data_IF_619441893402
#
_entry.id   IF_619441893402
#
_cell.length_a   1.000
_cell.length_b   1.000
_cell.length_c   1.000
_cell.angle_alpha   90.00
_cell.angle_beta   90.00
_cell.angle_gamma   90.00
#
_symmetry.space_group_name_H-M   'P 1'
#
loop_
_entity.id
_entity.type
_entity.pdbx_description
1 polymer ?
#
# COMPACT_ATOMS: atom_id res chain seq x y z
N UNK A 1 -2.26 17.42 16.13
CA UNK A 1 -2.35 17.93 14.93
C UNK A 1 -3.72 18.03 14.63
N UNK A 2 -4.58 18.67 14.57
CA UNK A 2 -5.82 19.44 14.01
C UNK A 2 -6.11 19.08 12.50
N UNK A 3 -7.03 18.49 12.45
CA UNK A 3 -7.77 18.00 10.92
C UNK A 3 -7.87 19.49 10.04
N UNK A 4 -7.95 20.44 10.45
CA UNK A 4 -8.55 21.42 10.01
C UNK A 4 -7.06 22.28 8.91
N UNK A 5 -5.96 21.60 9.26
CA UNK A 5 -4.79 21.72 8.59
C UNK A 5 -4.04 20.92 7.54
N UNK A 6 -4.55 19.99 7.73
CA UNK A 6 -4.20 18.48 6.59
C UNK A 6 -5.20 17.73 6.19
N UNK A 7 -5.24 17.06 5.60
CA UNK A 7 -6.33 15.73 5.14
C UNK A 7 -6.13 14.47 5.80
N UNK A 8 -7.22 13.55 6.07
CA UNK A 8 -6.48 12.32 6.73
C UNK A 8 -5.64 11.69 6.72
N UNK A 9 -5.10 11.63 5.10
CA UNK A 9 -4.12 10.69 4.66
C UNK A 9 -2.41 11.02 5.33
N UNK A 10 -2.89 12.45 5.25
CA UNK A 10 -1.53 13.07 5.32
C UNK A 10 -1.07 13.26 6.63
N UNK A 11 -2.49 13.61 7.43
CA UNK A 11 -2.20 13.30 9.31
C UNK A 11 -2.09 12.29 9.54
N UNK A 12 -2.36 10.97 9.23
CA UNK A 12 -1.62 9.46 9.52
C UNK A 12 -0.39 9.43 9.32
N UNK A 13 -0.28 9.60 8.05
CA UNK A 13 1.48 9.96 7.50
C UNK A 13 2.48 10.67 8.28
N UNK A 14 2.12 11.96 8.59
CA UNK A 14 3.00 12.44 9.65
C UNK A 14 2.91 11.92 10.95
N UNK A 15 1.80 11.43 11.66
CA UNK A 15 1.74 10.99 12.67
C UNK A 15 2.34 9.42 12.98
N UNK A 16 2.44 8.46 11.43
CA UNK A 16 3.19 7.43 11.53
C UNK A 16 4.49 7.60 11.25
N UNK A 17 5.36 8.77 10.07
CA UNK A 17 6.66 9.29 10.55
C UNK A 17 7.13 9.75 12.03
N UNK A 18 6.08 10.52 12.83
CA UNK A 18 6.40 10.86 13.75
C UNK A 18 6.89 9.70 14.98
N UNK A 19 6.04 8.66 14.76
CA UNK A 19 6.07 7.88 15.83
C UNK A 19 7.41 6.72 15.20
N UNK A 20 7.77 6.89 14.03
CA UNK A 20 8.55 6.04 13.73
C UNK A 20 10.11 6.66 13.92
N UNK A 21 10.23 8.24 13.86
CA UNK A 21 11.42 8.82 14.08
C UNK A 21 11.48 8.78 15.56
N UNK A 22 10.40 8.85 16.48
CA UNK A 22 10.72 8.84 18.23
C UNK A 22 11.06 7.18 18.63
N UNK A 23 10.98 6.58 17.83
CA UNK A 23 11.23 5.48 18.34
C UNK A 23 10.17 4.07 18.75
N UNK A 24 8.87 4.85 18.07
CA UNK A 24 7.88 3.92 19.17
C UNK A 24 7.65 2.30 17.98
N UNK A 25 7.98 1.23 19.52
CA UNK A 25 7.86 0.32 18.43
C UNK A 25 6.73 -0.67 18.24
N UNK A 26 6.28 -1.73 17.34
CA UNK A 26 5.43 -2.80 17.25
C UNK A 26 5.67 -3.54 17.99
N UNK A 27 4.69 -3.86 18.54
CA UNK A 27 4.26 -4.79 20.17
C UNK A 27 3.73 -6.04 19.42
N UNK A 28 4.35 -7.20 19.79
CA UNK A 28 3.94 -8.56 19.27
C UNK A 28 2.94 -8.80 20.45
N UNK A 29 1.71 -9.57 20.46
CA UNK A 29 1.25 -9.94 21.31
C UNK A 29 1.47 -11.63 21.53
N UNK A 30 1.41 -12.34 20.49
CA UNK A 30 1.62 -13.44 19.92
C UNK A 30 2.33 -13.88 19.15
N UNK A 31 3.16 -15.31 19.31
CA UNK A 31 4.00 -15.78 18.30
C UNK A 31 3.07 -16.20 17.06
N UNK A 32 2.07 -16.50 16.99
CA UNK A 32 0.39 -16.43 16.18
C UNK A 32 0.34 -15.61 15.26
N UNK A 33 0.72 -14.42 15.83
CA UNK A 33 0.04 -12.85 15.55
C UNK A 33 0.89 -12.52 14.63
N UNK A 34 0.99 -12.93 13.27
CA UNK A 34 1.92 -12.43 12.28
C UNK A 34 1.15 -10.81 11.20
N UNK A 35 -0.25 -11.06 11.41
CA UNK A 35 -0.08 -9.89 10.51
C UNK A 35 -0.71 -8.74 11.45
N UNK A 36 -1.34 -8.67 12.43
CA UNK A 36 -1.79 -7.46 13.33
C UNK A 36 -0.84 -6.65 14.30
N UNK A 37 -0.09 -7.12 14.77
CA UNK A 37 1.04 -6.41 15.04
C UNK A 37 1.63 -4.98 14.40
N UNK A 38 1.78 -4.84 13.30
CA UNK A 38 2.15 -3.78 12.24
C UNK A 38 0.89 -2.88 12.28
N UNK A 39 -0.99 -3.77 11.94
CA UNK A 39 -1.81 -3.27 11.92
C UNK A 39 -2.16 -2.33 13.28
N UNK A 40 -1.98 -3.32 14.32
CA UNK A 40 -1.73 -2.00 15.83
C UNK A 40 -1.55 -1.16 16.01
N UNK A 41 0.07 -1.33 15.54
CA UNK A 41 0.84 0.20 15.54
C UNK A 41 0.39 0.68 14.49
N UNK A 42 -0.17 0.97 13.38
CA UNK A 42 -0.83 1.93 12.69
C UNK A 42 -2.39 2.26 13.56
N UNK A 43 -3.33 1.36 13.88
CA UNK A 43 -4.03 1.80 14.39
C UNK A 43 -4.05 2.80 15.75
N UNK A 44 -2.81 2.50 16.46
CA UNK A 44 -2.49 3.59 17.09
C UNK A 44 -2.55 4.85 16.50
N UNK A 45 -1.79 5.11 15.70
CA UNK A 45 -1.66 6.43 14.56
C UNK A 45 -2.75 6.99 14.28
N UNK A 46 -3.98 5.91 13.83
CA UNK A 46 -5.00 6.70 13.76
C UNK A 46 -6.09 7.67 14.87
N UNK A 47 -5.80 6.73 15.61
CA UNK A 47 -6.77 6.74 16.84
C UNK A 47 -5.79 8.54 17.73
N UNK A 48 -4.62 8.34 17.14
CA UNK A 48 -3.41 9.13 17.87
C UNK A 48 -4.10 10.51 16.89
N UNK A 49 -4.38 10.90 15.83
CA UNK A 49 -5.46 11.48 14.83
C UNK A 49 -6.39 12.28 15.38
N UNK A 50 -7.24 11.56 16.45
CA UNK A 50 -8.50 11.25 16.66
C UNK A 50 -9.66 11.68 15.63
N UNK A 51 -9.51 10.68 14.69
CA UNK A 51 -10.26 9.89 13.50
C UNK A 51 -10.75 8.16 14.41
N UNK A 52 -12.13 8.97 14.42
CA UNK A 52 -13.27 7.59 14.05
C UNK A 52 -12.85 6.87 12.59
N UNK A 53 -13.38 5.49 13.44
CA UNK A 53 -13.25 4.48 12.06
C UNK A 53 -13.85 3.20 12.49
N UNK A 54 -14.00 2.48 11.55
CA UNK A 54 -15.11 1.27 11.64
C UNK A 54 -14.36 0.11 12.55
N UNK A 55 -14.46 -0.65 13.44
CA UNK A 55 -13.40 -1.72 13.70
C UNK A 55 -13.10 -2.72 12.78
N UNK A 56 -12.21 -2.90 12.63
CA UNK A 56 -11.52 -4.13 11.65
C UNK A 56 -12.45 -5.60 12.16
N UNK A 57 -13.32 -6.22 11.05
CA UNK A 57 -13.50 -7.23 10.81
C UNK A 57 -12.47 -8.13 10.00
N UNK A 58 -12.27 -9.58 10.73
CA UNK A 58 -11.24 -10.91 9.46
C UNK A 58 -11.62 -10.77 8.04
N UNK A 59 -12.65 -10.01 8.00
CA UNK A 59 -12.77 -10.05 6.04
C UNK A 59 -13.32 -8.81 5.44
N UNK A 60 -12.68 -7.76 6.41
CA UNK A 60 -13.06 -6.51 6.00
C UNK A 60 -12.04 -6.07 4.88
N UNK A 61 -12.19 -5.11 3.81
CA UNK A 61 -11.18 -4.56 2.93
C UNK A 61 -12.10 -3.07 2.86
N UNK A 62 -11.14 -1.89 2.84
CA UNK A 62 -9.81 -2.16 3.33
C UNK A 62 -9.67 -2.27 5.21
N UNK A 63 -8.73 -2.29 5.98
CA UNK A 63 -8.79 -2.69 7.07
C UNK A 63 -9.65 -1.78 7.99
N UNK A 64 -8.92 -0.23 7.73
CA UNK A 64 -9.97 1.01 8.28
C UNK A 64 -10.52 1.36 8.03
N UNK A 65 -11.89 2.15 7.93
CA UNK A 65 -12.75 3.17 6.98
C UNK A 65 -12.64 4.13 8.10
N UNK A 66 -12.74 4.81 7.78
CA UNK A 66 -12.84 6.06 8.29
C UNK A 66 -15.10 6.34 8.25
N UNK A 67 -15.23 6.94 9.81
CA UNK A 67 -16.36 7.11 9.71
C UNK A 67 -17.12 8.36 9.10
N UNK A 68 -16.16 9.56 9.30
CA UNK A 68 -16.44 10.79 9.00
C UNK A 68 -15.68 11.63 7.79
N UNK A 69 -14.87 10.42 7.13
CA UNK A 69 -14.18 11.04 5.75
C UNK A 69 -14.51 9.55 5.02
N UNK A 70 -14.66 9.66 3.57
CA UNK A 70 -14.88 8.28 2.57
C UNK A 70 -13.41 8.11 2.37
N UNK A 71 -12.50 7.98 3.17
CA UNK A 71 -11.07 7.21 3.33
C UNK A 71 -11.02 5.51 3.85
N UNK A 72 -10.26 5.25 3.42
CA UNK A 72 -9.94 3.78 4.12
C UNK A 72 -8.59 3.41 4.08
N UNK A 73 -8.02 2.13 5.07
CA UNK A 73 -6.25 2.46 4.96
C UNK A 73 -6.66 0.76 5.19
N UNK A 74 -5.84 0.57 4.17
CA UNK A 74 -5.39 -0.92 4.03
C UNK A 74 -4.03 -1.37 4.56
N UNK A 75 -3.15 -2.17 5.56
CA UNK A 75 -1.92 -2.39 6.32
C UNK A 75 -1.28 -3.46 5.45
N UNK A 76 -0.35 -3.11 5.33
CA UNK A 76 0.92 -4.13 4.83
C UNK A 76 2.17 -4.26 5.60
N UNK A 77 2.39 -4.81 6.87
CA UNK A 77 3.54 -5.01 7.04
C UNK A 77 4.83 -6.43 6.60
N UNK A 78 5.43 -5.61 6.49
CA UNK A 78 6.92 -6.85 5.43
C UNK A 78 7.96 -7.02 6.41
N UNK A 79 8.57 -8.05 6.97
CA UNK A 79 9.94 -8.23 7.35
C UNK A 79 10.77 -8.46 6.23
N UNK A 80 11.80 -7.47 6.77
CA UNK A 80 13.00 -6.95 6.38
C UNK A 80 14.41 -7.46 7.44
N UNK A 81 15.39 -8.21 6.55
CA UNK A 81 15.12 -8.99 4.91
C UNK A 81 14.55 -9.85 4.90
N UNK A 82 13.43 -10.21 4.07
CA UNK A 82 12.89 -11.14 3.31
C UNK A 82 11.76 -10.78 2.61
N UNK A 83 10.63 -10.85 2.47
CA UNK A 83 9.47 -10.81 1.11
C UNK A 83 9.06 -9.04 1.62
N UNK A 84 10.26 -8.32 1.06
CA UNK A 84 9.79 -7.08 0.57
C UNK A 84 9.77 -6.51 -0.87
N UNK A 85 9.69 -7.26 -1.68
CA UNK A 85 9.44 -6.73 -3.27
C UNK A 85 8.01 -7.01 -3.27
N UNK A 86 7.58 -8.10 -2.47
CA UNK A 86 5.74 -8.35 -3.15
C UNK A 86 5.05 -8.81 -1.96
N UNK A 87 3.74 -8.48 -1.92
CA UNK A 87 2.86 -9.07 -1.15
C UNK A 87 1.74 -10.09 -1.83
N UNK A 88 1.42 -10.96 -1.32
CA UNK A 88 0.07 -11.47 -0.92
C UNK A 88 -1.36 -10.41 -0.85
N UNK A 89 -2.04 -10.61 -2.15
CA UNK A 89 -3.09 -9.80 -1.60
C UNK A 89 -4.56 -10.54 -2.16
N UNK A 90 -5.23 -11.05 -1.21
CA UNK A 90 -6.74 -11.99 -0.86
C UNK A 90 -7.48 -11.56 -1.40
N UNK A 91 -8.49 -11.71 -2.62
CA UNK A 91 -9.66 -11.69 -3.03
C UNK A 91 -9.96 -10.28 -3.63
N UNK A 92 -8.84 -9.49 -2.83
CA UNK A 92 -9.06 -8.18 -3.71
C UNK A 92 -7.46 -7.48 -4.64
N UNK A 93 -7.34 -7.10 -5.73
CA UNK A 93 -6.81 -6.37 -6.47
C UNK A 93 -6.76 -5.03 -5.83
N UNK A 94 -5.14 -4.88 -5.46
CA UNK A 94 -5.52 -2.96 -4.99
C UNK A 94 -6.35 -1.84 -5.74
N UNK A 95 -6.76 -0.92 -5.12
CA UNK A 95 -7.84 0.04 -6.11
C UNK A 95 -7.69 1.52 -4.95
N UNK A 96 -7.84 2.52 -5.40
CA UNK A 96 -7.73 3.78 -5.37
C UNK A 96 -9.26 4.35 -4.91
N UNK A 97 -10.37 3.54 -4.72
CA UNK A 97 -11.34 3.52 -4.91
C UNK A 97 -12.55 2.02 -4.51
N UNK A 98 -12.50 2.14 -3.25
CA UNK A 98 -13.85 1.01 -3.01
C UNK A 98 -14.90 1.51 -2.13
N UNK A 99 -16.12 1.35 -2.58
CA UNK A 99 -17.52 1.31 -2.53
C UNK A 99 -17.38 2.96 -1.77
N UNK A 100 -16.93 3.79 -3.05
CA UNK A 100 -17.02 5.01 -2.35
C UNK A 100 -16.53 6.09 -1.80
N UNK A 101 -15.08 4.70 -1.16
CA UNK A 101 -14.41 5.49 -0.79
C UNK A 101 -12.73 5.72 -0.97
N UNK A 102 -11.83 6.89 -0.58
CA UNK A 102 -10.66 6.37 -1.45
C UNK A 102 -9.91 5.46 -0.54
N UNK A 103 -8.68 4.92 -0.82
CA UNK A 103 -8.38 3.65 -0.11
C UNK A 103 -6.47 4.17 0.13
N UNK A 104 -6.36 4.36 0.76
CA UNK A 104 -4.59 3.87 0.96
C UNK A 104 -4.19 3.17 1.64
N UNK A 105 -2.88 2.60 0.88
CA UNK A 105 -2.25 1.59 1.44
C UNK A 105 -0.72 2.06 2.45
N UNK A 106 -0.89 1.69 3.70
CA UNK A 106 0.19 1.76 4.59
C UNK A 106 1.08 0.52 4.59
N UNK A 107 2.22 0.71 4.03
CA UNK A 107 3.66 -0.98 4.37
C UNK A 107 4.30 -0.45 4.55
N UNK A 108 4.49 -0.82 6.25
CA UNK A 108 5.76 -1.13 6.69
C UNK A 108 6.78 -1.88 7.07
N UNK A 109 8.14 -1.66 7.20
CA UNK A 109 9.09 -2.67 6.89
C UNK A 109 9.29 -2.72 8.63
N UNK A 110 9.83 -3.90 8.90
CA UNK A 110 10.31 -3.95 10.21
C UNK A 110 11.59 -5.39 10.04
N UNK A 111 12.21 -5.72 11.91
CA UNK A 111 13.28 -6.71 11.48
C UNK A 111 12.35 -8.16 11.38
N UNK A 112 12.78 -9.10 11.00
CA UNK A 112 12.48 -10.50 11.00
C UNK A 112 12.21 -10.43 12.21
N UNK A 113 11.26 -11.53 12.98
CA UNK A 113 11.22 -11.94 14.28
C UNK A 113 12.74 -12.83 14.55
N UNK A 114 13.31 -12.34 15.55
CA UNK A 114 14.01 -13.15 16.57
C UNK A 114 13.14 -13.86 17.88
N UNK A 115 13.82 -15.07 18.10
CA UNK A 115 13.06 -15.86 19.03
C UNK A 115 13.15 -14.90 20.41
N UNK A 116 12.13 -14.82 21.16
CA UNK A 116 11.87 -14.04 22.57
C UNK A 116 12.25 -12.61 22.33
N UNK A 117 12.05 -11.50 21.33
CA UNK A 117 12.15 -10.40 20.60
C UNK A 117 10.77 -10.60 20.20
N UNK A 118 9.93 -9.10 21.27
CA UNK A 118 8.27 -9.08 21.32
C UNK A 118 8.25 -7.70 20.90
N UNK A 119 9.58 -6.73 20.59
CA UNK A 119 8.88 -5.20 20.05
C UNK A 119 10.12 -5.13 18.93
N UNK A 120 9.49 -4.41 17.94
CA UNK A 120 10.56 -4.42 16.55
C UNK A 120 10.15 -2.73 16.41
N UNK A 121 11.23 -2.05 16.10
CA UNK A 121 11.15 -0.99 15.12
C UNK A 121 10.47 -0.71 13.86
N UNK A 122 9.83 0.00 13.41
CA UNK A 122 9.45 0.81 11.66
C UNK A 122 11.12 0.72 11.00
N UNK A 123 11.33 0.17 10.23
CA UNK A 123 12.42 0.44 9.53
C UNK A 123 12.11 1.83 8.68
N UNK A 124 11.28 1.62 7.76
CA UNK A 124 11.01 2.56 6.67
C UNK A 124 9.61 2.46 6.45
N UNK A 125 8.52 3.43 5.82
CA UNK A 125 7.02 3.04 6.13
C UNK A 125 6.40 3.96 4.32
N UNK A 126 6.02 3.27 3.68
CA UNK A 126 5.79 3.86 2.72
C UNK A 126 3.97 4.04 2.59
N UNK A 127 3.11 5.14 3.14
CA UNK A 127 1.97 5.37 2.35
C UNK A 127 1.47 5.84 1.13
N UNK A 128 0.93 5.30 0.35
CA UNK A 128 0.36 5.08 -1.24
C UNK A 128 -1.02 5.12 -1.42
N UNK A 129 -1.71 5.99 -2.16
CA UNK A 129 -2.77 5.81 -2.87
C UNK A 129 -3.22 4.67 -3.52
N UNK A 130 -4.13 4.03 -3.74
CA UNK A 130 -4.10 3.03 -3.78
C UNK A 130 -4.45 2.46 -5.40
N UNK A 131 -4.34 3.97 -6.15
CA UNK A 131 -4.34 3.96 -7.97
C UNK A 131 -2.60 3.86 -8.34
N UNK A 132 -1.63 4.14 -7.37
CA UNK A 132 -0.66 3.62 -7.40
C UNK A 132 0.05 2.30 -7.77
N UNK A 133 -0.55 1.06 -6.83
CA UNK A 133 -0.30 -0.10 -7.03
C UNK A 133 -1.21 -0.34 -8.39
N UNK A 134 -2.26 -0.25 -8.37
CA UNK A 134 -2.99 -0.52 -9.62
C UNK A 134 -4.22 0.76 -10.03
N UNK A 135 -4.54 1.35 -11.69
CA UNK A 135 -5.23 2.39 -11.84
C UNK A 135 -6.89 1.86 -12.02
N UNK A 136 -7.05 0.43 -11.82
CA UNK A 136 -8.44 0.44 -12.00
C UNK A 136 -9.38 0.46 -11.14
N UNK A 137 -10.08 1.48 -10.96
CA UNK A 137 -10.99 1.83 -9.97
C UNK A 137 -12.47 0.78 -10.61
N UNK A 138 -12.43 0.62 -10.84
CA UNK A 138 -14.04 -0.22 -11.15
C UNK A 138 -14.21 -1.21 -11.03
N UNK A 139 -12.57 -1.72 -10.09
CA UNK A 139 -12.58 -3.86 -10.56
C UNK A 139 -13.32 -3.98 -9.00
N UNK A 140 -14.34 -4.94 -8.94
CA UNK A 140 -15.03 -5.50 -7.48
C UNK A 140 -14.69 -7.33 -8.27
N UNK A 141 -13.82 -7.56 -7.19
CA UNK A 141 -13.88 -9.06 -7.38
C UNK A 141 -14.98 -9.60 -6.81
N UNK A 142 -15.67 -10.55 -8.01
CA UNK A 142 -17.10 -11.25 -7.53
C UNK A 142 -16.56 -12.58 -7.54
N UNK A 143 -16.59 -13.19 -6.18
CA UNK A 143 -16.29 -14.31 -5.26
C UNK A 143 -16.32 -15.79 -6.25
N UNK A 144 -16.49 -15.34 -7.69
CA UNK A 144 -16.65 -16.52 -8.32
C UNK A 144 -16.13 -16.98 -9.64
N UNK A 145 -15.11 -15.89 -9.91
CA UNK A 145 -14.35 -15.74 -11.10
C UNK A 145 -13.18 -15.10 -11.23
N UNK A 146 -12.04 -15.25 -11.97
CA UNK A 146 -10.87 -14.51 -11.44
C UNK A 146 -11.06 -13.53 -12.99
N UNK A 147 -11.12 -12.30 -11.89
CA UNK A 147 -10.91 -11.02 -12.80
C UNK A 147 -10.86 -10.03 -12.24
N UNK A 148 -9.86 -9.29 -13.09
CA UNK A 148 -9.24 -8.00 -12.38
C UNK A 148 -7.48 -8.41 -12.70
N UNK A 149 -7.18 -7.59 -13.10
CA UNK A 149 -5.22 -7.84 -13.51
C UNK A 149 -5.29 -6.57 -13.48
N UNK A 150 -4.18 -6.16 -13.01
CA UNK A 150 -3.29 -5.07 -12.55
C UNK A 150 -3.24 -4.26 -14.21
N UNK A 151 -3.97 -3.24 -13.90
CA UNK A 151 -3.53 -2.22 -15.27
C UNK A 151 -2.37 -1.75 -15.60
N UNK A 152 -1.16 -1.73 -14.37
CA UNK A 152 0.16 -1.79 -14.93
C UNK A 152 0.68 -2.47 -15.49
N UNK A 153 0.24 -4.12 -15.42
CA UNK A 153 0.91 -5.07 -15.85
C UNK A 153 2.09 -5.58 -14.70
N UNK A 154 2.25 -5.52 -13.80
CA UNK A 154 2.99 -6.23 -12.71
C UNK A 154 2.75 -7.09 -11.63
N UNK A 155 0.88 -7.14 -11.72
CA UNK A 155 -0.08 -7.72 -10.88
C UNK A 155 0.18 -9.12 -11.32
N UNK A 156 -0.02 -10.37 -10.22
CA UNK A 156 0.56 -11.55 -11.07
C UNK A 156 -0.83 -12.39 -10.47
N UNK A 157 -1.64 -13.21 -10.88
CA UNK A 157 -2.38 -14.09 -9.94
C UNK A 157 -1.51 -15.38 -9.96
N UNK A 158 -1.52 -15.56 -8.24
CA UNK A 158 -0.76 -16.63 -7.83
C UNK A 158 -1.44 -18.09 -7.59
N UNK A 159 -2.88 -18.27 -6.98
CA UNK A 159 -3.35 -19.33 -6.77
C UNK A 159 -5.07 -18.93 -6.40
N UNK A 160 -5.90 -19.42 -7.15
CA UNK A 160 -7.44 -18.85 -6.91
C UNK A 160 -7.57 -18.18 -6.79
N UNK A 161 -7.53 -17.28 -6.15
CA UNK A 161 -8.04 -16.11 -5.60
C UNK A 161 -6.87 -14.92 -4.69
N UNK A 162 -5.31 -15.39 -5.33
CA UNK A 162 -4.65 -14.73 -4.48
C UNK A 162 -3.78 -14.10 -5.62
N UNK A 163 -3.55 -12.73 -5.23
CA UNK A 163 -2.47 -11.99 -6.61
C UNK A 163 -1.40 -11.86 -5.53
N UNK A 164 -0.24 -11.91 -6.25
CA UNK A 164 1.36 -11.52 -6.12
C UNK A 164 0.62 -9.90 -6.33
N UNK A 165 1.55 -9.20 -5.67
CA UNK A 165 1.36 -7.12 -5.99
C UNK A 165 2.56 -6.81 -5.54
N UNK A 166 3.25 -5.88 -6.57
CA UNK A 166 4.84 -5.07 -5.87
C UNK A 166 4.13 -4.66 -5.08
N UNK A 167 4.90 -4.41 -4.20
CA UNK A 167 5.12 -2.95 -2.66
C UNK A 167 5.79 -1.96 -3.54
N UNK A 168 5.67 -1.02 -3.05
CA UNK A 168 6.01 0.35 -3.14
C UNK A 168 7.90 0.06 -2.72
N UNK A 169 8.20 -0.42 -2.01
CA UNK A 169 9.75 -0.75 -2.19
C UNK A 169 10.53 -1.34 -3.09
N UNK A 170 9.79 -2.23 -4.18
CA UNK A 170 10.23 -2.49 -5.51
C UNK A 170 9.81 -1.81 -6.52
N UNK A 171 8.98 -0.89 -6.43
CA UNK A 171 8.03 0.03 -7.30
C UNK A 171 9.27 1.85 -7.71
N UNK A 172 9.93 2.17 -6.43
CA UNK A 172 10.30 3.25 -6.22
C UNK A 172 11.94 2.92 -5.25
N UNK A 173 12.82 3.99 -5.64
CA UNK A 173 14.05 3.72 -5.49
C UNK A 173 13.60 5.53 -4.61
N UNK A 174 14.54 5.07 -3.60
CA UNK A 174 14.82 6.10 -2.11
C UNK A 174 14.48 6.23 -1.42
N UNK A 175 12.99 5.16 -1.29
CA UNK A 175 12.73 5.51 0.05
C UNK A 175 12.99 4.47 1.46
N UNK A 176 14.49 3.45 1.09
CA UNK A 176 14.71 3.08 2.22
C UNK A 176 15.35 3.85 4.07
N UNK A 177 14.58 3.48 4.76
CA UNK A 177 15.03 4.21 6.29
C UNK A 177 14.14 5.61 5.70
N UNK A 178 13.59 5.35 5.58
CA UNK A 178 12.29 6.96 5.71
C UNK A 178 11.10 7.03 5.55
N UNK A 179 10.34 7.28 6.11
CA UNK A 179 8.79 7.46 5.64
C UNK A 179 8.77 8.50 4.02
N UNK A 180 7.77 7.74 3.80
CA UNK A 180 7.43 8.51 2.31
C UNK A 180 6.35 8.42 2.18
N UNK A 181 5.17 9.45 1.36
CA UNK A 181 3.72 9.46 0.77
C UNK A 181 3.43 9.42 -0.53
N UNK A 182 3.17 8.90 -1.05
CA UNK A 182 2.61 8.59 -2.67
C UNK A 182 1.06 9.01 -3.11
N UNK A 183 0.66 9.97 -3.45
CA UNK A 183 -0.39 10.45 -3.61
C UNK A 183 -0.51 11.15 -5.36
N UNK A 184 -2.08 10.34 -6.35
CA UNK A 184 -1.93 11.39 -7.21
C UNK A 184 -1.40 12.91 -7.11
N UNK A 185 -1.34 13.31 -8.65
CA UNK A 185 -0.93 14.38 -9.26
C UNK A 185 -1.41 15.57 -8.46
N UNK A 186 -3.16 15.31 -8.89
CA UNK A 186 -4.19 16.38 -8.88
C UNK A 186 -4.74 15.87 -7.27
N UNK A 187 -4.04 15.18 -6.26
CA UNK A 187 -4.27 15.30 -4.90
C UNK A 187 -3.68 16.22 -4.52
N UNK A 188 -4.92 17.55 -3.70
CA UNK A 188 -4.46 18.48 -2.93
C UNK A 188 -4.26 18.31 -1.61
N UNK A 189 -3.10 18.49 -1.79
CA UNK A 189 -1.54 18.27 -0.17
C UNK A 189 -2.19 19.63 0.58
N UNK A 190 -2.36 19.74 1.63
CA UNK A 190 -2.73 21.00 2.39
C UNK A 190 -1.48 21.22 3.55
N UNK A 191 -0.99 20.04 3.96
CA UNK A 191 0.02 20.09 5.43
C UNK A 191 1.38 20.99 4.24
N UNK A 192 1.73 22.31 4.95
CA UNK A 192 3.00 22.76 5.01
C UNK A 192 4.24 21.81 5.20
N UNK A 193 3.90 20.47 6.47
CA UNK A 193 5.03 19.98 7.03
C UNK A 193 5.42 19.20 5.79
N UNK A 194 4.56 18.85 4.25
CA UNK A 194 5.09 18.01 3.63
C UNK A 194 6.06 18.59 2.37
N UNK A 195 6.61 18.09 1.87
CA UNK A 195 7.98 18.67 1.10
C UNK A 195 7.64 17.40 -0.22
N UNK A 196 7.49 17.64 -1.37
CA UNK A 196 7.52 17.07 -2.76
C UNK A 196 8.91 16.81 -2.70
N UNK A 197 8.95 15.73 -2.96
CA UNK A 197 10.77 14.66 -3.12
C UNK A 197 10.41 13.81 -4.28
N UNK A 198 9.91 14.01 -5.03
CA UNK A 198 9.71 13.13 -6.46
C UNK A 198 8.05 13.32 -7.25
N UNK A 199 8.31 12.82 -8.53
CA UNK A 199 7.15 12.85 -9.35
C UNK A 199 7.44 11.65 -10.14
N UNK A 200 6.19 10.71 -10.13
CA UNK A 200 6.58 9.16 -10.64
C UNK A 200 5.36 9.02 -11.40
N UNK A 201 5.41 8.22 -12.83
CA UNK A 201 4.33 8.17 -13.49
C UNK A 201 4.20 6.65 -13.51
N UNK A 202 3.26 5.95 -13.95
CA UNK A 202 2.82 4.52 -14.13
C UNK A 202 1.86 4.73 -15.18
N UNK A 203 2.60 3.54 -16.17
CA UNK A 203 1.56 3.55 -17.60
C UNK A 203 0.60 2.24 -17.71
N UNK A 204 -0.52 2.64 -18.30
CA UNK A 204 -1.37 1.02 -18.50
C UNK A 204 -0.68 0.24 -19.80
N UNK A 205 -0.35 -1.01 -19.71
CA UNK A 205 0.12 -1.80 -20.51
C UNK A 205 -0.69 -2.26 -21.76
N UNK A 206 -0.08 -3.00 -22.80
CA UNK A 206 -0.95 -2.74 -23.88
C UNK A 206 -2.15 -3.75 -23.43
N UNK A 207 -1.45 -5.28 -22.94
CA UNK A 207 -2.61 -6.57 -22.40
C UNK A 207 -2.27 -6.35 -21.47
N UNK A 208 -3.39 -7.42 -20.63
CA UNK A 208 -3.27 -7.52 -19.17
C UNK A 208 -3.31 -8.89 -19.20
N UNK A 209 -3.20 -9.42 -18.42
CA UNK A 209 -3.15 -11.11 -18.03
C UNK A 209 -4.24 -11.17 -17.40
N UNK A 210 -5.40 -12.60 -18.25
CA UNK A 210 -6.45 -12.64 -18.08
C UNK A 210 -6.14 -14.06 -17.03
N UNK A 211 -5.89 -14.64 -17.48
CA UNK A 211 -5.49 -16.01 -16.77
C UNK A 211 -4.37 -17.06 -17.25
N UNK A 212 -4.19 -18.11 -16.34
CA UNK A 212 -2.99 -18.88 -16.89
C UNK A 212 -3.85 -20.14 -16.61
N UNK A 213 -3.15 -20.92 -17.29
CA UNK A 213 -2.74 -23.04 -17.16
C UNK A 213 -1.40 -23.52 -16.99
N UNK A 214 -1.48 -24.69 -16.80
CA UNK A 214 -0.26 -25.35 -16.74
C UNK A 214 -0.53 -26.72 -17.60
N UNK A 215 0.09 -26.86 -18.63
CA UNK A 215 0.45 -27.76 -19.24
C UNK A 215 1.30 -29.41 -18.23
N UNK A 216 0.29 -29.78 -18.14
CA UNK A 216 1.41 -30.71 -17.39
C UNK A 216 1.74 -31.94 -18.05
N UNK A 217 1.57 -31.64 -19.29
CA UNK A 217 2.91 -32.86 -19.90
C UNK A 217 4.20 -32.43 -20.03
N UNK A 218 4.46 -30.91 -20.01
CA UNK A 218 5.27 -30.30 -19.99
C UNK A 218 5.98 -29.36 -19.16
N UNK A 219 4.93 -29.53 -18.36
CA UNK A 219 5.32 -28.77 -17.36
C UNK A 219 5.64 -27.09 -17.51
N UNK A 220 5.05 -26.96 -18.70
CA UNK A 220 4.99 -25.10 -18.97
C UNK A 220 3.70 -24.53 -18.29
N UNK A 221 3.82 -23.09 -18.06
CA UNK A 221 3.14 -22.66 -17.84
C UNK A 221 2.30 -21.66 -19.08
N UNK A 222 1.02 -21.48 -19.63
CA UNK A 222 0.43 -20.70 -20.40
C UNK A 222 -0.39 -19.75 -20.16
N UNK A 223 -0.07 -18.66 -20.40
CA UNK A 223 -0.61 -17.18 -20.37
C UNK A 223 -1.81 -16.90 -21.27
N UNK A 224 -2.71 -16.73 -20.62
CA UNK A 224 -3.47 -15.84 -21.47
C UNK A 224 -3.99 -14.21 -21.70
N UNK A 225 -4.02 -13.61 -22.10
CA UNK A 225 -3.80 -12.28 -22.29
C UNK A 225 -5.07 -11.29 -23.20
N UNK A 226 -5.52 -10.29 -23.01
CA UNK A 226 -6.17 -9.70 -23.76
C UNK A 226 -5.58 -7.98 -23.57
N UNK A 227 -6.22 -7.16 -24.86
CA UNK A 227 -6.24 -5.66 -25.12
C UNK A 227 -6.65 -4.92 -23.76
N UNK A 228 -5.63 -4.05 -22.87
CA UNK A 228 -6.31 -3.32 -22.54
C UNK A 228 -6.94 -2.14 -22.91
N UNK A 229 -8.03 -1.37 -22.42
CA UNK A 229 -8.63 -0.64 -23.16
C UNK A 229 -8.03 0.72 -22.83
N UNK A 230 -7.05 0.38 -21.64
CA UNK A 230 -6.55 1.91 -21.53
C UNK A 230 -5.00 1.82 -21.62
N UNK A 231 -4.46 0.99 -22.26
CA UNK A 231 -3.05 1.13 -23.01
C UNK A 231 -2.47 2.40 -23.21
N UNK A 232 -1.61 2.57 -22.48
CA UNK A 232 -0.67 3.89 -22.72
C UNK A 232 -1.84 5.16 -21.98
N UNK A 233 -2.71 4.99 -21.09
CA UNK A 233 -2.52 6.17 -20.13
C UNK A 233 -1.47 6.00 -19.08
N UNK A 234 -1.10 7.36 -18.99
CA UNK A 234 -0.25 7.62 -17.88
C UNK A 234 -0.66 8.10 -16.67
N UNK A 235 -1.01 7.77 -15.60
CA UNK A 235 -1.06 7.92 -14.60
C UNK A 235 0.44 9.33 -13.89
N UNK A 236 -0.38 10.17 -13.17
CA UNK A 236 0.85 10.74 -12.53
C UNK A 236 0.71 11.08 -11.55
N UNK A 237 2.11 10.80 -10.43
CA UNK A 237 1.88 10.66 -8.53
C UNK A 237 3.58 11.60 -8.31
N UNK A 238 2.74 12.36 -6.73
CA UNK A 238 3.88 12.97 -6.44
C UNK A 238 4.55 12.16 -5.12
N UNK A 239 5.68 12.48 -4.80
CA UNK A 239 6.18 11.55 -3.56
C UNK A 239 6.25 12.76 -3.02
N UNK A 240 6.49 12.71 -1.22
CA UNK A 240 6.40 13.75 -0.31
C UNK A 240 6.94 13.09 0.76
N UNK A 241 7.97 14.20 1.83
CA UNK A 241 8.12 13.76 2.91
C UNK A 241 7.64 14.46 3.70
N UNK A 242 7.90 14.28 5.07
CA UNK A 242 8.52 15.47 6.29
C UNK A 242 9.35 16.30 6.08
N UNK A 243 8.80 17.41 6.21
CA UNK A 243 10.01 18.24 6.35
C UNK A 243 11.15 18.41 6.96
N UNK A 244 12.59 18.53 6.73
CA UNK A 244 13.64 18.74 7.28
C UNK A 244 13.83 16.84 8.07
N UNK A 245 13.30 15.75 7.32
CA UNK A 245 13.61 13.98 7.34
C UNK A 245 13.73 13.78 6.08
N UNK A 246 15.12 14.17 5.24
CA UNK A 246 15.37 13.19 4.65
C UNK A 246 14.49 14.13 3.24
N UNK A 247 14.58 15.07 3.43
CA UNK A 247 13.85 16.00 2.18
C UNK A 247 15.03 15.92 0.65
N UNK A 248 16.32 16.30 1.13
CA UNK A 248 16.85 15.88 -0.18
C UNK A 248 17.59 14.48 -0.74
N UNK A 249 16.96 13.60 -0.47
CA UNK A 249 16.93 12.54 -1.03
C UNK A 249 15.54 11.93 -1.79
N UNK A 250 16.11 12.25 -3.06
CA UNK A 250 14.91 12.02 -4.25
C UNK A 250 14.40 10.86 -4.12
N UNK A 251 12.76 10.16 -4.75
CA UNK A 251 11.90 9.42 -4.73
C UNK A 251 12.17 9.30 -6.30
N UNK A 252 12.16 8.36 -7.29
CA UNK A 252 12.16 8.01 -8.71
C UNK A 252 11.69 6.74 -8.55
N UNK A 253 10.87 6.35 -9.95
CA UNK A 253 10.94 5.41 -10.26
C UNK A 253 12.10 3.82 -10.30
N UNK A 254 11.88 2.52 -9.64
CA UNK A 254 13.19 1.81 -10.14
C UNK A 254 13.29 1.28 -11.52
#
# INVERSE_FOLDING_TARGET
MTIAESTAAEAIFLECERARAEGDLIQRVSASDKEYHFQNWVEARIQACTLDYDEPGRNTYPDFRLVNQPEGYEVKGLEFPGREADYDSNSQVPTGNHNGREVFYVFGRYPKAERGVNEYPVVDLVVCHGSFLNADTEYVHKNKSFRGFGSYGDILVRDRKMYVVPTPFALVAGTAGLATLILPADYKVRSDQLVEVGQLERVEVDDVLVSYEFNLQTNEMLTHKKPNPNAGIVHHFRAYRSRGVGDSKLVTLA
#
